data_IF_325795227337
#
_entry.id   IF_325795227337
#
_cell.length_a   1.000
_cell.length_b   1.000
_cell.length_c   1.000
_cell.angle_alpha   90.00
_cell.angle_beta   90.00
_cell.angle_gamma   90.00
#
_symmetry.space_group_name_H-M   'P 1'
#
loop_
_entity.id
_entity.type
_entity.pdbx_description
1 polymer ?
#
# COMPACT_ATOMS: atom_id res chain seq x y z
N UNK A 1 42.11 17.10 -28.04
CA UNK A 1 41.51 17.59 -27.93
C UNK A 1 39.92 17.86 -28.34
N UNK A 2 39.17 17.31 -29.49
CA UNK A 2 37.62 16.77 -29.61
C UNK A 2 37.48 15.78 -29.31
N UNK A 3 38.58 14.64 -28.50
CA UNK A 3 38.03 13.43 -27.93
C UNK A 3 37.89 13.64 -26.85
N UNK A 4 38.28 14.49 -25.74
CA UNK A 4 38.61 14.84 -24.48
C UNK A 4 37.62 15.13 -24.09
N UNK A 5 36.39 16.11 -24.93
CA UNK A 5 35.21 16.70 -24.77
C UNK A 5 33.84 15.50 -24.89
N UNK A 6 34.20 14.72 -25.76
CA UNK A 6 33.17 13.24 -25.80
C UNK A 6 33.01 12.84 -25.01
N UNK A 7 34.52 12.78 -24.12
CA UNK A 7 34.58 11.70 -22.98
C UNK A 7 34.07 12.44 -21.71
N UNK A 8 33.90 13.90 -21.37
CA UNK A 8 33.66 14.70 -20.15
C UNK A 8 31.67 14.44 -20.36
N UNK A 9 31.15 14.85 -21.46
CA UNK A 9 30.40 14.94 -21.72
C UNK A 9 29.20 13.64 -21.48
N UNK A 10 30.24 12.60 -21.86
CA UNK A 10 29.30 11.11 -20.99
C UNK A 10 29.25 10.67 -20.22
N UNK A 11 30.86 11.45 -19.31
CA UNK A 11 30.33 11.27 -17.54
C UNK A 11 29.67 11.97 -16.99
N UNK A 12 29.38 13.13 -17.87
CA UNK A 12 28.35 13.82 -16.71
C UNK A 12 26.92 13.61 -16.99
N UNK A 13 26.81 12.55 -18.27
CA UNK A 13 25.38 12.32 -18.40
C UNK A 13 25.18 10.98 -17.22
N UNK A 14 25.93 10.67 -17.08
CA UNK A 14 26.75 9.40 -16.20
C UNK A 14 25.74 9.79 -14.83
N UNK A 15 26.17 10.83 -14.55
CA UNK A 15 26.24 11.64 -12.88
C UNK A 15 24.91 11.76 -13.02
N UNK A 16 24.64 11.84 -13.84
CA UNK A 16 22.78 12.73 -13.60
C UNK A 16 21.44 11.36 -13.81
N UNK A 17 22.12 10.76 -14.09
CA UNK A 17 21.75 9.55 -14.42
C UNK A 17 21.31 8.24 -12.78
N UNK A 18 22.11 9.34 -11.68
CA UNK A 18 22.17 8.27 -10.08
C UNK A 18 21.52 9.04 -9.25
N UNK A 19 20.67 10.29 -9.46
CA UNK A 19 19.96 10.72 -8.80
C UNK A 19 18.23 10.81 -8.92
N UNK A 20 18.05 9.58 -9.34
CA UNK A 20 16.29 9.21 -9.67
C UNK A 20 16.06 8.60 -8.17
N UNK A 21 16.20 8.64 -7.41
CA UNK A 21 15.37 8.14 -6.39
C UNK A 21 14.46 8.92 -5.50
N UNK A 22 13.25 9.15 -6.14
CA UNK A 22 12.28 9.46 -5.17
C UNK A 22 11.23 8.64 -4.59
N UNK A 23 11.31 8.80 -3.08
CA UNK A 23 10.66 7.93 -1.87
C UNK A 23 8.88 8.36 -1.99
N UNK A 24 8.20 7.28 -2.38
CA UNK A 24 6.80 7.85 -2.39
C UNK A 24 6.63 7.65 -1.12
N UNK A 25 5.30 8.48 -0.77
CA UNK A 25 4.82 8.30 0.55
C UNK A 25 3.66 7.30 0.45
N UNK A 26 3.72 6.52 1.48
CA UNK A 26 2.64 5.97 1.71
C UNK A 26 1.37 6.45 1.76
N UNK A 27 0.03 5.77 0.95
CA UNK A 27 -1.50 6.06 0.80
C UNK A 27 -2.15 5.63 1.97
N UNK A 28 -1.59 5.06 3.30
CA UNK A 28 -2.11 4.24 4.14
C UNK A 28 -1.47 5.08 5.29
N UNK A 29 -2.06 5.24 6.64
CA UNK A 29 -1.73 5.24 7.44
C UNK A 29 -2.38 4.78 8.90
N UNK A 30 -1.35 4.32 9.67
CA UNK A 30 -2.52 3.37 10.91
C UNK A 30 -2.64 4.76 12.18
N UNK A 31 -4.23 4.31 12.23
CA UNK A 31 -4.84 5.32 13.23
C UNK A 31 -5.41 4.47 14.41
N UNK A 32 -4.92 4.94 15.66
CA UNK A 32 -5.27 4.55 16.97
C UNK A 32 -6.87 4.65 17.39
N UNK A 33 -7.38 5.77 17.17
CA UNK A 33 -8.24 6.26 17.33
C UNK A 33 -9.25 7.07 15.77
N UNK A 34 -9.79 5.85 15.52
CA UNK A 34 -10.97 5.42 14.81
C UNK A 34 -12.46 5.81 15.66
N UNK A 35 -12.61 5.69 16.22
CA UNK A 35 -13.79 5.80 16.97
C UNK A 35 -14.64 4.22 16.41
N UNK A 36 -14.23 3.58 15.45
CA UNK A 36 -14.71 2.03 15.36
C UNK A 36 -14.69 0.95 16.51
N UNK A 37 -16.00 0.77 17.13
CA UNK A 37 -16.43 -0.17 18.63
C UNK A 37 -16.06 -1.49 18.10
N UNK A 38 -16.87 -1.53 16.70
CA UNK A 38 -17.56 -3.29 16.13
C UNK A 38 -16.12 -3.71 15.40
N UNK A 39 -15.77 -5.09 15.91
CA UNK A 39 -14.62 -6.09 15.41
C UNK A 39 -15.95 -7.53 15.05
N UNK A 40 -16.24 -7.72 13.51
CA UNK A 40 -16.38 -9.03 13.17
C UNK A 40 -15.00 -10.44 13.51
N UNK A 41 -15.15 -10.39 15.04
CA UNK A 41 -14.38 -11.55 15.40
C UNK A 41 -14.93 -13.09 14.81
N UNK A 42 -14.39 -13.64 13.83
CA UNK A 42 -14.57 -14.84 13.83
C UNK A 42 -13.78 -15.70 14.62
N UNK A 43 -14.64 -16.73 15.45
CA UNK A 43 -14.54 -17.77 16.23
C UNK A 43 -14.68 -19.28 15.70
N UNK A 44 -13.82 -20.01 15.36
CA UNK A 44 -14.08 -21.33 14.30
C UNK A 44 -14.42 -22.48 15.69
N UNK A 45 -15.30 -23.52 15.07
CA UNK A 45 -15.25 -24.26 16.05
C UNK A 45 -15.71 -25.49 14.87
N UNK A 46 -15.55 -26.89 15.59
CA UNK A 46 -15.73 -28.48 14.70
C UNK A 46 -17.15 -28.33 13.76
N UNK A 47 -18.19 -27.52 14.36
CA UNK A 47 -19.26 -27.59 13.46
C UNK A 47 -19.46 -26.17 12.85
N UNK A 48 -18.29 -25.03 12.74
CA UNK A 48 -18.64 -23.99 12.53
C UNK A 48 -16.81 -23.62 12.33
N UNK A 49 -16.90 -23.52 10.41
CA UNK A 49 -15.74 -23.37 10.10
C UNK A 49 -15.95 -23.48 8.56
N UNK A 50 -15.32 -22.64 7.46
CA UNK A 50 -15.61 -22.68 6.16
C UNK A 50 -15.60 -23.96 5.26
N UNK A 51 -15.40 -25.81 6.00
CA UNK A 51 -15.53 -26.36 5.35
C UNK A 51 -16.65 -26.98 5.56
N UNK A 52 -17.47 -26.48 6.35
CA UNK A 52 -18.86 -26.83 6.76
C UNK A 52 -20.00 -25.91 6.77
N UNK A 53 -19.41 -24.58 6.75
CA UNK A 53 -20.52 -23.19 6.16
C UNK A 53 -19.77 -22.56 5.24
N UNK A 54 -19.78 -22.86 3.70
CA UNK A 54 -19.12 -21.96 3.10
C UNK A 54 -19.21 -20.31 2.86
N UNK A 55 -20.43 -20.09 3.76
CA UNK A 55 -20.50 -18.53 4.37
C UNK A 55 -20.29 -17.67 5.46
N UNK A 56 -19.14 -19.32 6.10
CA UNK A 56 -18.84 -18.29 7.41
C UNK A 56 -17.90 -17.50 7.41
N UNK A 57 -17.29 -16.91 6.69
CA UNK A 57 -16.30 -15.61 6.62
C UNK A 57 -17.13 -14.87 5.87
N UNK A 58 -18.44 -14.60 5.67
CA UNK A 58 -19.03 -13.42 4.73
C UNK A 58 -19.25 -12.73 6.10
N UNK A 59 -19.46 -12.69 6.60
CA UNK A 59 -19.65 -11.74 8.07
C UNK A 59 -20.24 -10.37 8.43
N UNK A 60 -19.71 -9.14 8.97
CA UNK A 60 -20.68 -8.27 8.67
C UNK A 60 -19.29 -7.26 8.93
N UNK A 61 -19.43 -6.36 8.42
CA UNK A 61 -18.45 -5.46 8.29
C UNK A 61 -18.18 -3.79 8.24
N UNK A 62 -16.96 -2.85 7.98
CA UNK A 62 -17.65 -1.60 8.50
C UNK A 62 -17.03 -0.91 7.29
N UNK A 63 -17.46 -0.21 6.46
CA UNK A 63 -17.44 0.27 5.46
C UNK A 63 -16.86 1.84 5.32
N UNK A 64 -15.77 2.13 4.79
CA UNK A 64 -15.09 3.56 4.51
C UNK A 64 -16.10 4.58 3.61
N UNK A 65 -16.29 5.48 3.47
CA UNK A 65 -16.48 5.80 2.11
C UNK A 65 -16.32 7.50 2.14
N UNK A 66 -16.09 8.29 1.23
CA UNK A 66 -15.70 9.45 0.55
C UNK A 66 -17.21 9.82 0.01
N UNK A 67 -18.12 10.94 0.92
CA UNK A 67 -19.25 11.12 0.08
C UNK A 67 -19.17 12.17 -0.76
N UNK A 68 -18.26 13.31 -0.14
CA UNK A 68 -18.19 14.57 -0.73
C UNK A 68 -16.93 14.88 -1.93
N UNK A 69 -15.97 13.74 -2.39
CA UNK A 69 -15.10 13.43 -3.07
C UNK A 69 -14.33 15.02 -3.28
N UNK A 70 -13.92 15.45 -1.75
CA UNK A 70 -13.00 16.14 -1.54
C UNK A 70 -11.72 15.98 -1.56
#
# INVERSE_FOLDING_TARGET
>A
MLVDCRKIVISSISLVLLFGCTRERPLFTLMEQTGITFENKIVEQDAFNVLEYEYFYNGGGVAAGDLNND
#
